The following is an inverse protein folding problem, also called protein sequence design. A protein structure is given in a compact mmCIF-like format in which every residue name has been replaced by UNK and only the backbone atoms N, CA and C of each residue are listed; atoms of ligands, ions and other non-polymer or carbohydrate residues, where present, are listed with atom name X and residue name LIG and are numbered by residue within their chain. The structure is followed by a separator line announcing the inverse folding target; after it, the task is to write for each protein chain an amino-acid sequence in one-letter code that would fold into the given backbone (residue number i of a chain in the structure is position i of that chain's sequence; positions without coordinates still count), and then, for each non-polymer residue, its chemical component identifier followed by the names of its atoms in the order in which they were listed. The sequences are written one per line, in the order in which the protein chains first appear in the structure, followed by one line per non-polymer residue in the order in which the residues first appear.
data_IF_461560339914
#
_entry.id   IF_461560339914
#
_cell.length_a   1.000
_cell.length_b   1.000
_cell.length_c   1.000
_cell.angle_alpha   90.00
_cell.angle_beta   90.00
_cell.angle_gamma   90.00
#
_symmetry.space_group_name_H-M   'P 1'
#
loop_
_entity.id
_entity.type
_entity.pdbx_description
1 polymer ?
#
# COMPACT_ATOMS: atom_id res chain seq x y z
N UNK A 1 -18.27 16.07 8.76
CA UNK A 1 -18.79 14.70 8.63
C UNK A 1 -18.91 12.94 9.07
N UNK A 2 -19.94 12.99 9.82
CA UNK A 2 -19.87 11.92 10.67
C UNK A 2 -19.95 10.63 9.90
N UNK A 3 -18.29 10.03 9.66
CA UNK A 3 -18.25 9.05 9.51
C UNK A 3 -18.90 7.61 9.87
N UNK A 4 -20.39 7.02 9.30
CA UNK A 4 -20.38 5.71 9.81
C UNK A 4 -19.72 4.37 9.12
N UNK A 5 -19.53 3.69 10.09
CA UNK A 5 -18.50 2.64 10.25
C UNK A 5 -19.19 1.22 8.86
N UNK A 6 -18.72 1.04 8.17
CA UNK A 6 -19.27 0.25 7.20
C UNK A 6 -18.79 -1.17 7.07
N UNK A 7 -19.50 -2.29 7.22
CA UNK A 7 -19.05 -3.62 7.59
C UNK A 7 -20.11 -4.51 6.63
N UNK A 8 -19.29 -5.47 5.91
CA UNK A 8 -19.59 -6.59 5.30
C UNK A 8 -20.43 -7.30 5.65
N UNK A 9 -20.92 -8.25 5.04
CA UNK A 9 -21.93 -9.62 5.45
C UNK A 9 -20.72 -10.57 6.36
N UNK A 10 -19.38 -10.18 6.41
CA UNK A 10 -18.22 -11.26 6.86
C UNK A 10 -17.92 -10.46 7.90
N UNK A 11 -18.26 -9.05 8.87
CA UNK A 11 -17.80 -8.66 9.39
C UNK A 11 -18.75 -7.58 10.42
N UNK A 12 -20.12 -8.32 10.40
CA UNK A 12 -21.20 -7.82 11.69
C UNK A 12 -20.92 -8.06 12.91
N UNK A 13 -20.64 -8.81 13.15
CA UNK A 13 -20.21 -9.05 14.27
C UNK A 13 -19.08 -8.98 14.69
N UNK A 14 -18.66 -8.74 16.14
CA UNK A 14 -16.87 -8.39 16.70
C UNK A 14 -16.55 -10.05 16.68
N UNK A 15 -17.29 -11.22 16.52
CA UNK A 15 -16.70 -12.57 16.60
C UNK A 15 -16.04 -12.49 15.54
N UNK A 16 -16.51 -12.15 14.38
CA UNK A 16 -16.17 -12.35 12.68
C UNK A 16 -15.40 -11.27 12.60
N UNK A 17 -15.03 -10.10 12.70
CA UNK A 17 -14.32 -9.04 12.99
C UNK A 17 -12.71 -9.48 13.22
N UNK A 18 -12.99 -10.29 14.39
CA UNK A 18 -12.08 -11.17 15.28
C UNK A 18 -11.42 -12.20 14.65
N UNK A 19 -12.05 -12.92 13.70
CA UNK A 19 -11.76 -13.43 12.75
C UNK A 19 -10.80 -13.41 11.80
N UNK A 20 -11.54 -12.19 10.69
CA UNK A 20 -10.53 -11.19 10.11
C UNK A 20 -9.25 -10.68 10.48
N UNK A 21 -9.26 -10.44 12.07
CA UNK A 21 -8.38 -9.75 12.06
C UNK A 21 -6.99 -11.47 12.34
N UNK A 22 -7.50 -12.15 13.22
CA UNK A 22 -6.67 -13.44 13.16
C UNK A 22 -5.92 -13.73 12.07
N UNK A 23 -6.66 -14.59 10.88
CA UNK A 23 -6.37 -14.17 9.53
C UNK A 23 -5.63 -13.51 9.05
N UNK A 24 -5.23 -12.40 8.95
CA UNK A 24 -4.10 -11.13 8.68
C UNK A 24 -2.87 -11.16 9.75
N UNK A 25 -3.31 -11.25 11.38
CA UNK A 25 -2.11 -11.41 11.69
C UNK A 25 -1.30 -12.91 11.54
N UNK A 26 -2.29 -13.78 11.50
CA UNK A 26 -1.18 -15.33 10.88
C UNK A 26 -0.74 -15.56 9.46
N UNK A 27 -1.34 -14.41 8.59
CA UNK A 27 -0.51 -14.54 7.59
C UNK A 27 0.85 -13.72 7.45
N UNK A 28 0.94 -12.26 8.42
CA UNK A 28 2.01 -11.49 8.80
C UNK A 28 2.78 -11.63 9.17
N UNK A 29 2.81 -12.80 10.78
CA UNK A 29 3.72 -13.87 11.01
C UNK A 29 4.32 -14.80 10.56
N UNK A 30 3.86 -15.52 9.10
CA UNK A 30 4.21 -16.13 8.27
C UNK A 30 5.27 -15.49 7.59
N UNK A 31 5.21 -14.17 7.26
CA UNK A 31 6.70 -12.99 7.11
C UNK A 31 7.30 -12.21 8.10
N UNK A 32 7.36 -13.10 9.21
CA UNK A 32 7.73 -12.84 10.42
C UNK A 32 7.96 -11.30 10.89
N UNK A 33 7.01 -11.06 10.04
CA UNK A 33 6.56 -9.32 10.73
C UNK A 33 5.16 -9.01 12.03
N UNK A 34 5.87 -8.61 12.82
CA UNK A 34 5.33 -8.53 14.22
C UNK A 34 4.44 -7.12 13.60
N UNK A 35 3.40 -7.22 14.56
CA UNK A 35 2.19 -6.21 14.45
C UNK A 35 3.24 -5.24 15.38
N UNK A 36 3.02 -3.81 14.77
CA UNK A 36 3.46 -2.85 15.73
C UNK A 36 2.37 -2.25 16.81
N UNK A 37 2.58 -1.63 17.95
CA UNK A 37 1.39 -1.21 19.04
C UNK A 37 0.37 0.08 18.07
N UNK A 38 0.88 0.40 17.43
CA UNK A 38 -0.32 0.90 16.76
C UNK A 38 -1.26 0.15 16.04
N UNK A 39 -0.83 -0.62 15.12
CA UNK A 39 -1.57 -1.66 14.27
C UNK A 39 -2.86 -2.55 15.40
N UNK A 40 -2.11 -2.75 16.57
CA UNK A 40 -2.88 -3.35 17.44
C UNK A 40 -3.92 -2.85 17.86
N UNK A 41 -3.35 -1.43 18.31
CA UNK A 41 -4.82 -1.06 18.90
C UNK A 41 -6.14 -0.47 17.67
N UNK A 42 -5.35 -0.55 16.37
CA UNK A 42 -6.62 -0.14 15.70
C UNK A 42 -7.02 -1.17 15.12
N UNK A 43 -6.50 -2.74 15.45
CA UNK A 43 -6.83 -3.55 15.21
C UNK A 43 -8.37 -4.17 16.19
N UNK A 44 -7.87 -3.53 17.66
CA UNK A 44 -9.13 -3.63 18.39
C UNK A 44 -9.73 -2.77 18.63
N UNK A 45 -9.78 -1.23 18.15
CA UNK A 45 -11.23 -0.40 17.55
C UNK A 45 -12.00 -1.12 16.45
N UNK A 46 -11.34 -1.79 15.51
CA UNK A 46 -11.78 -2.18 14.35
C UNK A 46 -12.97 -3.66 14.76
N UNK A 47 -12.38 -4.54 15.81
CA UNK A 47 -13.12 -5.20 16.53
C UNK A 47 -14.51 -4.90 17.06
N UNK A 48 -13.98 -3.73 17.88
CA UNK A 48 -15.64 -3.42 18.43
C UNK A 48 -16.25 -2.90 17.95
N UNK A 49 -15.96 -2.46 16.76
CA UNK A 49 -16.75 -2.00 15.58
C UNK A 49 -16.89 -0.62 15.31
N UNK A 50 -16.10 -0.05 15.86
CA UNK A 50 -15.72 1.74 16.47
C UNK A 50 -15.45 2.34 14.75
N UNK A 51 -14.34 1.42 14.06
CA UNK A 51 -13.70 2.01 12.62
C UNK A 51 -14.17 0.72 11.88
N UNK A 52 -13.87 1.38 10.81
CA UNK A 52 -13.83 0.03 9.61
C UNK A 52 -12.64 -0.19 9.14
N UNK A 53 -12.69 -0.96 7.93
CA UNK A 53 -11.47 -1.11 7.11
C UNK A 53 -10.99 -0.18 6.53
N UNK A 54 -11.76 0.78 5.82
CA UNK A 54 -11.52 1.90 5.27
C UNK A 54 -10.47 2.75 6.05
N UNK A 55 -11.47 3.06 7.34
CA UNK A 55 -10.53 4.19 8.53
C UNK A 55 -9.35 3.59 8.87
N UNK A 56 -9.24 2.20 9.06
CA UNK A 56 -8.05 1.41 9.83
C UNK A 56 -6.51 1.69 8.73
N UNK A 57 -7.16 1.09 7.37
CA UNK A 57 -6.29 1.46 6.05
C UNK A 57 -5.67 3.22 6.19
N UNK A 58 -6.80 4.11 6.54
CA UNK A 58 -6.46 5.66 6.32
C UNK A 58 -5.41 5.77 7.32
N UNK A 59 -5.74 5.49 8.27
CA UNK A 59 -5.02 5.37 9.56
C UNK A 59 -3.79 5.18 9.64
N UNK A 60 -3.46 3.75 9.37
CA UNK A 60 -2.03 3.29 8.94
C UNK A 60 -1.29 4.30 8.05
N UNK A 61 -2.00 4.41 6.93
CA UNK A 61 -1.29 5.34 5.93
C UNK A 61 -0.86 6.65 6.20
N UNK A 62 -1.80 7.32 7.43
CA UNK A 62 -1.14 8.34 7.61
C UNK A 62 -0.20 8.16 8.79
N UNK A 63 -0.20 7.26 9.45
CA UNK A 63 0.73 6.96 10.47
C UNK A 63 2.29 6.38 9.76
N UNK A 64 2.08 5.75 8.65
CA UNK A 64 3.64 5.43 8.08
C UNK A 64 3.61 6.34 6.77
N UNK A 65 2.95 7.77 6.46
CA UNK A 65 3.46 8.30 5.99
C UNK A 65 4.66 8.26 5.49
N UNK A 66 5.93 8.03 4.28
CA UNK A 66 7.13 8.37 4.39
C UNK A 66 7.60 9.87 4.65
N UNK A 67 8.35 9.83 5.36
CA UNK A 67 8.73 11.02 5.61
C UNK A 67 9.25 11.32 4.01
N UNK A 68 9.16 12.65 4.43
CA UNK A 68 9.35 13.73 3.34
C UNK A 68 10.66 13.32 2.73
N UNK A 69 11.42 12.89 2.08
CA UNK A 69 12.99 12.73 1.62
C UNK A 69 13.63 13.81 1.44
N UNK A 70 14.68 13.83 2.08
CA UNK A 70 15.68 15.20 1.87
C UNK A 70 15.56 15.39 0.57
N UNK A 71 15.11 16.83 -0.20
CA UNK A 71 14.77 17.21 -0.96
C UNK A 71 16.26 16.50 -1.62
N UNK A 72 16.25 15.73 -2.43
CA UNK A 72 17.90 15.58 -3.20
C UNK A 72 18.62 16.96 -4.08
N UNK A 73 17.12 17.80 -4.13
CA UNK A 73 17.76 19.50 -4.36
C UNK A 73 18.32 20.55 -3.47
N UNK A 74 17.39 20.01 -1.89
CA UNK A 74 17.98 21.02 -1.49
C UNK A 74 19.78 20.73 -0.47
N UNK A 75 20.36 20.29 -1.16
CA UNK A 75 22.01 20.92 -1.38
C UNK A 75 22.84 21.46 -2.60
N UNK A 76 21.78 21.93 -3.38
CA UNK A 76 22.26 22.75 -4.37
C UNK A 76 21.33 24.18 -4.10
N UNK A 77 22.43 25.09 -4.86
CA UNK A 77 21.58 26.45 -5.03
C UNK A 77 20.58 26.41 -6.32
N UNK A 78 19.66 27.34 -6.57
CA UNK A 78 18.76 27.65 -7.80
C UNK A 78 19.45 27.02 -8.45
N UNK A 79 19.75 26.17 -9.64
CA UNK A 79 20.52 26.23 -10.49
C UNK A 79 21.39 25.25 -11.04
N UNK A 80 21.85 24.59 -9.83
CA UNK A 80 23.15 24.20 -9.77
C UNK A 80 23.39 22.28 -9.88
N UNK A 81 21.71 22.19 -9.25
CA UNK A 81 21.55 20.51 -9.60
C UNK A 81 22.31 20.04 -10.99
N UNK A 82 22.45 18.39 -10.70
CA UNK A 82 23.28 17.86 -11.83
C UNK A 82 23.01 18.12 -12.79
N UNK A 83 23.35 18.02 -13.87
CA UNK A 83 22.60 18.40 -15.14
C UNK A 83 22.39 16.74 -15.62
N UNK A 84 20.69 16.28 -15.62
CA UNK A 84 20.13 15.20 -16.01
C UNK A 84 19.81 15.32 -17.54
N UNK A 85 20.64 14.81 -18.05
CA UNK A 85 19.79 14.36 -19.42
C UNK A 85 18.74 14.06 -19.59
N UNK A 86 17.90 14.74 -20.23
CA UNK A 86 16.34 14.36 -20.45
C UNK A 86 16.34 12.72 -20.65
N UNK A 87 15.63 12.20 -20.16
CA UNK A 87 15.28 11.12 -20.09
C UNK A 87 14.51 10.37 -21.47
N UNK A 88 15.15 9.59 -22.08
CA UNK A 88 14.92 9.44 -23.67
C UNK A 88 13.00 9.33 -23.69
N UNK A 89 12.25 9.69 -24.37
CA UNK A 89 11.09 9.61 -24.71
C UNK A 89 10.78 7.99 -24.64
N UNK A 90 10.02 7.50 -23.83
CA UNK A 90 9.96 5.88 -23.91
C UNK A 90 8.85 5.60 -24.84
N UNK A 91 8.94 5.20 -25.61
CA UNK A 91 8.25 4.04 -26.80
C UNK A 91 7.78 2.68 -26.44
N UNK A 92 6.71 2.74 -25.92
CA UNK A 92 6.05 1.58 -25.20
C UNK A 92 6.06 0.30 -26.73
N UNK A 93 6.58 0.52 -28.02
CA UNK A 93 6.54 -0.36 -28.91
C UNK A 93 7.66 -1.14 -29.20
N UNK A 94 7.61 -2.65 -28.04
CA UNK A 94 8.27 -4.03 -28.69
C UNK A 94 7.57 -3.88 -29.85
N UNK A 95 8.46 -3.92 -31.11
CA UNK A 95 8.40 -4.21 -32.50
C UNK A 95 8.85 -5.80 -32.22
N UNK A 96 7.50 -6.35 -32.19
CA UNK A 96 7.86 -7.89 -31.94
C UNK A 96 7.85 -7.74 -33.64
N UNK A 97 8.91 -8.49 -34.16
CA UNK A 97 9.16 -8.76 -35.84
C UNK A 97 8.69 -10.32 -36.04
N UNK A 98 7.43 -9.84 -36.63
CA UNK A 98 6.83 -10.92 -37.17
C UNK A 98 7.35 -12.07 -37.87
N UNK A 99 9.03 -11.98 -38.64
CA UNK A 99 9.24 -12.95 -39.33
C UNK A 99 9.58 -14.55 -38.81
N UNK A 100 9.61 -14.71 -37.63
CA UNK A 100 10.15 -15.77 -37.32
C UNK A 100 8.83 -16.81 -36.67
N UNK A 101 7.62 -16.65 -37.84
CA UNK A 101 6.57 -17.66 -38.17
C UNK A 101 7.58 -19.00 -38.82
N UNK A 102 7.55 -20.47 -37.86
CA UNK A 102 7.74 -21.53 -38.98
C UNK A 102 6.96 -21.64 -39.95
N UNK A 103 7.70 -21.83 -41.10
CA UNK A 103 6.72 -22.50 -42.30
C UNK A 103 6.13 -24.04 -42.12
N UNK A 104 5.08 -23.61 -41.70
CA UNK A 104 4.11 -25.67 -41.60
C UNK A 104 4.50 -26.61 -42.91
N UNK A 105 5.51 -27.99 -42.30
CA UNK A 105 5.52 -28.76 -42.84
C UNK A 105 4.21 -29.70 -43.02
#
# INVERSE_FOLDING_TARGET
MSHTPYFSANEQTAQQRRDVVTFAVGVSLSQSRHPSPLLVSLQHQYIAGQIDLEQLSARLDAACQPAPGPDPAAKYAPGEGPAVEPAPKYSPYLLFDESLAPKSL
#
